data_IF_152086630310
#
_entry.id   IF_152086630310
#
_cell.length_a   1.000
_cell.length_b   1.000
_cell.length_c   1.000
_cell.angle_alpha   90.00
_cell.angle_beta   90.00
_cell.angle_gamma   90.00
#
_symmetry.space_group_name_H-M   'P 1'
#
loop_
_entity.id
_entity.type
_entity.pdbx_description
1 polymer ?
#
# COMPACT_ATOMS: atom_id res chain seq x y z
N UNK A 1 -1.21 6.50 7.98
CA UNK A 1 0.10 6.88 7.87
C UNK A 1 0.52 7.50 7.01
N UNK A 2 1.02 8.52 6.23
CA UNK A 2 1.85 8.68 5.31
C UNK A 2 2.88 7.57 4.24
N UNK A 3 2.32 7.17 3.39
CA UNK A 3 3.28 6.08 2.45
C UNK A 3 3.41 6.77 1.05
N UNK A 4 4.80 6.62 0.72
CA UNK A 4 5.39 6.76 -0.54
C UNK A 4 5.39 5.50 -1.63
N UNK A 5 4.68 5.83 -2.47
CA UNK A 5 4.41 4.45 -3.81
C UNK A 5 5.60 4.41 -3.81
N UNK A 6 6.12 2.95 -4.52
CA UNK A 6 6.92 2.08 -5.19
C UNK A 6 7.68 3.11 -5.77
N UNK A 7 6.72 3.31 -6.83
CA UNK A 7 7.51 4.42 -7.98
C UNK A 7 7.75 6.16 -7.66
N UNK A 8 8.02 6.48 -6.19
CA UNK A 8 7.89 7.45 -5.73
C UNK A 8 7.17 9.02 -5.98
N UNK A 9 6.60 8.34 -6.83
CA UNK A 9 5.50 9.47 -7.68
C UNK A 9 4.30 9.90 -6.55
N UNK A 10 4.02 9.39 -5.54
CA UNK A 10 3.15 9.47 -4.85
C UNK A 10 3.16 9.74 -3.39
N UNK A 11 2.33 10.69 -2.61
CA UNK A 11 2.57 10.37 -0.83
C UNK A 11 1.75 10.60 -0.70
N UNK A 12 1.06 9.63 -0.05
CA UNK A 12 -0.41 9.63 -0.04
C UNK A 12 -0.84 9.01 1.99
N UNK A 13 -1.66 9.84 2.50
CA UNK A 13 -1.66 9.49 3.65
C UNK A 13 -3.23 8.09 3.95
N UNK A 14 -2.64 6.94 4.37
CA UNK A 14 -3.79 5.97 4.38
C UNK A 14 -4.14 5.65 5.30
N UNK A 15 -5.69 5.36 5.50
CA UNK A 15 -6.21 4.66 6.89
C UNK A 15 -6.42 3.32 6.84
N UNK A 16 -5.79 2.15 6.00
CA UNK A 16 -5.90 1.36 5.60
C UNK A 16 -5.08 0.73 4.68
N UNK A 17 -4.66 -0.68 4.53
CA UNK A 17 -3.65 -1.39 3.55
C UNK A 17 -4.46 -2.50 3.64
N UNK A 18 -4.15 -3.36 2.12
CA UNK A 18 -4.75 -4.45 1.83
C UNK A 18 -3.63 -4.94 0.71
N UNK A 19 -3.73 -6.28 0.48
CA UNK A 19 -3.07 -7.11 -0.78
C UNK A 19 -4.31 -7.84 -1.79
N UNK A 20 -3.88 -7.31 -3.03
CA UNK A 20 -5.14 -7.45 -4.15
C UNK A 20 -4.31 -8.48 -5.14
N UNK A 21 -4.50 -8.95 -5.62
CA UNK A 21 -4.42 -9.55 -7.29
C UNK A 21 -4.14 -8.48 -8.57
N UNK A 22 -3.38 -8.41 -9.13
CA UNK A 22 -3.17 -7.41 -10.18
C UNK A 22 -3.47 -8.47 -11.63
N UNK A 23 -4.67 -8.21 -11.99
CA UNK A 23 -5.03 -8.84 -13.24
C UNK A 23 -4.54 -8.21 -14.37
N UNK A 24 -3.77 -9.12 -15.30
CA UNK A 24 -3.16 -8.42 -16.59
C UNK A 24 -1.86 -7.69 -16.39
N UNK A 25 -1.35 -7.96 -15.22
CA UNK A 25 -0.01 -7.29 -14.87
C UNK A 25 1.17 -8.65 -15.30
N UNK A 26 2.00 -8.67 -15.50
CA UNK A 26 4.04 -9.44 -15.01
C UNK A 26 3.43 -9.58 -13.37
N UNK A 27 3.64 -8.75 -12.61
CA UNK A 27 3.35 -8.32 -11.40
C UNK A 27 1.97 -9.01 -10.86
N UNK A 28 2.03 -10.14 -10.37
CA UNK A 28 0.71 -10.46 -9.96
C UNK A 28 0.38 -10.12 -8.51
N UNK A 29 0.59 -9.71 -7.54
CA UNK A 29 -0.06 -9.15 -6.38
C UNK A 29 0.30 -7.14 -6.13
N UNK A 30 -0.74 -6.94 -5.76
CA UNK A 30 -0.53 -4.93 -5.33
C UNK A 30 -0.59 -5.18 -4.30
N UNK A 31 0.04 -4.23 -3.26
CA UNK A 31 -0.16 -3.94 -2.07
C UNK A 31 -1.21 -2.48 -2.37
N UNK A 32 -2.55 -2.10 -2.08
CA UNK A 32 -3.21 -0.94 -1.70
C UNK A 32 -3.25 -0.15 -0.88
N UNK A 33 -3.35 1.01 -0.62
CA UNK A 33 -3.88 1.40 0.10
C UNK A 33 -5.18 2.13 0.25
N UNK A 34 -5.85 2.51 1.32
CA UNK A 34 -7.12 3.47 1.36
C UNK A 34 -7.43 4.70 2.13
N UNK A 35 -7.79 5.47 1.13
CA UNK A 35 -7.88 6.75 1.71
C UNK A 35 -9.26 7.34 2.01
N UNK A 36 -9.84 7.78 2.94
CA UNK A 36 -11.20 8.39 2.93
C UNK A 36 -11.24 9.71 2.37
N UNK A 37 -12.15 9.65 1.13
CA UNK A 37 -12.65 10.59 0.29
C UNK A 37 -13.87 11.85 0.99
N UNK A 38 -14.01 11.94 1.93
CA UNK A 38 -14.98 11.76 3.21
C UNK A 38 -16.16 11.40 2.17
N UNK A 39 -17.80 12.35 1.83
CA UNK A 39 -18.52 11.76 1.48
C UNK A 39 -18.78 10.85 0.46
N UNK A 40 -17.74 11.03 -0.38
CA UNK A 40 -17.72 10.15 -1.28
C UNK A 40 -17.04 8.66 -1.02
N UNK A 41 -17.00 8.56 0.29
CA UNK A 41 -16.53 6.84 0.30
C UNK A 41 -14.81 6.96 0.48
N UNK A 42 -14.43 5.34 -0.05
CA UNK A 42 -13.04 5.05 0.96
C UNK A 42 -12.13 4.23 -0.68
N UNK A 43 -11.43 5.30 -0.63
CA UNK A 43 -10.58 5.41 -2.29
C UNK A 43 -9.58 3.95 -1.99
N UNK A 44 -9.61 2.70 -3.43
CA UNK A 44 -8.35 2.92 -3.12
C UNK A 44 -6.98 3.34 -3.78
N UNK A 45 -5.59 3.01 -3.66
CA UNK A 45 -4.74 3.41 -4.42
C UNK A 45 -3.82 2.25 -4.40
N UNK A 46 -3.17 2.27 -5.46
CA UNK A 46 -2.01 1.42 -5.58
C UNK A 46 -0.58 2.01 -4.84
N UNK A 47 -0.11 1.50 -3.82
CA UNK A 47 1.12 1.38 -3.62
C UNK A 47 2.23 0.97 -4.02
N UNK A 48 1.80 -0.48 -3.97
CA UNK A 48 3.41 -0.80 -4.76
C UNK A 48 2.89 -2.44 -5.44
N UNK A 49 3.65 -2.52 -6.63
CA UNK A 49 2.90 -4.34 -7.36
C UNK A 49 4.83 -4.76 -7.09
N UNK A 50 3.90 -6.22 -6.51
CA UNK A 50 4.95 -7.26 -6.32
C UNK A 50 4.54 -8.82 -7.33
N UNK A 51 5.76 -9.36 -7.86
CA UNK A 51 5.95 -10.73 -8.66
C UNK A 51 5.20 -11.88 -8.03
N UNK A 52 5.00 -11.78 -6.53
CA UNK A 52 4.77 -13.19 -5.83
C UNK A 52 3.70 -12.20 -4.55
N UNK A 53 3.02 -12.85 -4.20
CA UNK A 53 1.75 -12.83 -2.93
C UNK A 53 3.01 -12.71 -2.11
N UNK A 54 3.82 -13.57 -1.37
CA UNK A 54 4.88 -13.30 -0.52
C UNK A 54 5.72 -12.21 -0.19
N UNK A 55 5.84 -11.93 -1.35
CA UNK A 55 6.37 -10.19 -1.28
C UNK A 55 5.26 -9.09 -1.07
N UNK A 56 4.63 -9.24 -1.88
CA UNK A 56 3.36 -8.48 -1.21
C UNK A 56 3.12 -8.27 0.11
N UNK A 57 2.43 -9.26 0.86
CA UNK A 57 2.86 -9.96 2.20
C UNK A 57 3.80 -9.94 3.00
N UNK A 58 4.92 -10.01 3.17
CA UNK A 58 6.03 -8.95 3.09
C UNK A 58 6.07 -7.66 3.68
N UNK A 59 5.93 -7.17 2.20
CA UNK A 59 5.76 -5.25 2.76
C UNK A 59 4.28 -4.97 3.37
N UNK A 60 3.32 -6.02 3.45
CA UNK A 60 2.19 -5.70 4.74
C UNK A 60 2.83 -5.41 5.76
N UNK A 61 3.21 -6.55 6.05
CA UNK A 61 4.00 -6.76 7.42
C UNK A 61 4.68 -5.37 7.78
N UNK A 62 5.95 -5.28 6.95
CA UNK A 62 6.56 -4.24 7.37
C UNK A 62 5.59 -2.77 7.54
N UNK A 63 5.15 -2.68 6.65
CA UNK A 63 3.66 -1.76 7.00
C UNK A 63 3.31 -1.54 7.96
N UNK A 64 2.59 -3.06 8.79
CA UNK A 64 1.88 -2.89 10.17
C UNK A 64 3.10 -2.59 11.01
N UNK A 65 4.47 -3.39 11.20
CA UNK A 65 5.01 -2.96 12.11
C UNK A 65 5.82 -1.41 11.93
N UNK A 66 5.84 -0.95 10.75
CA UNK A 66 5.45 0.79 10.64
C UNK A 66 4.60 1.74 11.53
N UNK A 67 3.06 0.85 11.46
CA UNK A 67 1.84 1.68 12.58
C UNK A 67 2.25 0.89 13.72
N UNK A 68 2.40 0.19 13.92
CA UNK A 68 2.32 -0.35 15.52
C UNK A 68 4.10 0.82 16.09
N UNK A 69 4.76 1.36 15.53
CA UNK A 69 6.04 1.84 15.86
C UNK A 69 6.00 3.07 15.51
N UNK A 70 4.31 3.68 15.31
CA UNK A 70 3.85 5.45 15.17
C UNK A 70 4.91 5.98 14.35
N UNK A 71 5.33 4.98 13.22
CA UNK A 71 6.34 5.69 11.69
C UNK A 71 4.95 6.86 11.38
N UNK A 72 5.81 7.90 10.72
CA UNK A 72 4.79 8.62 10.35
C UNK A 72 4.52 8.45 9.01
N UNK A 73 6.39 8.37 8.48
CA UNK A 73 6.15 8.26 6.76
C UNK A 73 7.09 6.99 6.75
N UNK A 74 5.98 6.08 6.15
CA UNK A 74 6.61 4.62 5.81
C UNK A 74 7.07 5.08 3.72
N UNK A 75 8.18 4.22 3.14
CA UNK A 75 8.51 4.54 1.62
C UNK A 75 8.66 2.93 1.35
N UNK A 76 7.84 2.55 0.76
CA UNK A 76 7.28 1.08 -0.25
C UNK A 76 8.41 0.87 -0.66
N UNK A 77 9.21 -0.29 -1.09
CA UNK A 77 10.64 -0.83 -1.51
C UNK A 77 10.30 -1.39 -2.60
#
# INVERSE_FOLDING_TARGET
MWVRSQNKKELINCTSFSVTKNIGGRKKSAVTGSISNGIWGRREILLGLYDTRDSALNELTMLQEALVNNTKVYEMS
#
